data_IF_811565849558
#
_entry.id   IF_811565849558
#
_cell.length_a   1.000
_cell.length_b   1.000
_cell.length_c   1.000
_cell.angle_alpha   90.00
_cell.angle_beta   90.00
_cell.angle_gamma   90.00
#
_symmetry.space_group_name_H-M   'P 1'
#
loop_
_entity.id
_entity.type
_entity.pdbx_description
1 polymer ?
#
# COMPACT_ATOMS: atom_id res chain seq x y z
N UNK A 1 -28.59 15.11 12.51
CA UNK A 1 -27.34 14.58 12.26
C UNK A 1 -26.95 13.29 11.26
N UNK A 2 -27.07 13.47 10.02
CA UNK A 2 -27.14 12.62 9.00
C UNK A 2 -25.50 12.28 9.29
N UNK A 3 -25.84 10.52 9.05
CA UNK A 3 -24.55 9.88 9.18
C UNK A 3 -24.72 9.38 7.77
N UNK A 4 -23.73 10.11 6.72
CA UNK A 4 -23.47 9.38 5.52
C UNK A 4 -23.13 8.01 6.08
N UNK A 5 -24.13 6.82 5.51
CA UNK A 5 -23.66 5.63 5.50
C UNK A 5 -22.20 5.53 4.26
N UNK A 6 -21.46 5.24 4.86
CA UNK A 6 -20.04 4.98 4.03
C UNK A 6 -19.97 3.35 3.59
N UNK A 7 -20.16 3.59 2.53
CA UNK A 7 -19.92 2.41 1.62
C UNK A 7 -18.60 1.69 1.28
N UNK A 8 -17.75 0.65 2.36
CA UNK A 8 -16.57 0.10 2.13
C UNK A 8 -16.18 -0.89 0.85
N UNK A 9 -15.63 -0.79 0.37
CA UNK A 9 -15.29 -1.70 -0.81
C UNK A 9 -15.42 -3.47 -0.60
N UNK A 10 -15.38 -3.42 0.64
CA UNK A 10 -14.86 -4.76 1.33
C UNK A 10 -14.09 -5.94 0.49
N UNK A 11 -14.54 -7.10 1.44
CA UNK A 11 -13.38 -8.20 1.12
C UNK A 11 -13.54 -8.53 -0.43
N UNK A 12 -14.95 -8.84 -0.99
CA UNK A 12 -15.10 -9.06 -2.09
C UNK A 12 -14.45 -8.14 -3.22
N UNK A 13 -14.48 -6.62 -3.18
CA UNK A 13 -14.12 -5.73 -4.45
C UNK A 13 -12.38 -5.64 -4.10
N UNK A 14 -11.89 -5.98 -3.36
CA UNK A 14 -10.61 -6.15 -3.37
C UNK A 14 -9.61 -7.21 -3.90
N UNK A 15 -10.34 -8.71 -3.49
CA UNK A 15 -9.95 -9.87 -3.56
C UNK A 15 -10.43 -9.74 -5.65
N UNK A 16 -11.61 -9.07 -6.27
CA UNK A 16 -11.59 -9.06 -7.26
C UNK A 16 -10.60 -8.17 -8.30
N UNK A 17 -10.48 -7.06 -7.57
CA UNK A 17 -9.44 -6.74 -8.37
C UNK A 17 -8.13 -7.04 -8.64
N UNK A 18 -7.75 -7.75 -7.14
CA UNK A 18 -7.02 -8.46 -7.08
C UNK A 18 -6.22 -9.65 -8.06
N UNK A 19 -7.64 -10.70 -8.14
CA UNK A 19 -8.06 -11.77 -9.37
C UNK A 19 -7.56 -10.98 -10.92
N UNK A 20 -7.88 -9.70 -11.05
CA UNK A 20 -7.84 -8.98 -12.13
C UNK A 20 -6.16 -9.03 -12.80
N UNK A 21 -5.64 -8.37 -11.88
CA UNK A 21 -3.91 -8.35 -12.02
C UNK A 21 -3.39 -9.56 -11.98
N UNK A 22 -4.23 -10.31 -11.29
CA UNK A 22 -3.03 -11.54 -11.56
C UNK A 22 -3.08 -12.31 -12.52
N UNK A 23 -4.47 -12.19 -13.48
CA UNK A 23 -4.97 -12.74 -14.69
C UNK A 23 -4.44 -11.60 -15.77
N UNK A 24 -4.42 -10.57 -15.65
CA UNK A 24 -3.64 -9.76 -16.87
C UNK A 24 -2.00 -10.15 -16.39
N UNK A 25 -1.24 -10.27 -15.31
CA UNK A 25 -0.16 -10.66 -15.32
C UNK A 25 0.54 -12.31 -15.69
N UNK A 26 -0.74 -13.27 -15.21
CA UNK A 26 -0.25 -14.28 -16.35
C UNK A 26 -0.63 -14.61 -18.12
N UNK A 27 -1.51 -13.39 -18.38
CA UNK A 27 -1.53 -13.61 -19.92
C UNK A 27 -0.37 -13.17 -20.40
N UNK A 28 0.21 -11.91 -19.93
CA UNK A 28 1.43 -11.71 -20.46
C UNK A 28 2.19 -12.39 -21.30
N UNK A 29 2.44 -13.42 -20.83
CA UNK A 29 3.89 -14.79 -21.67
C UNK A 29 5.21 -14.75 -21.30
N UNK A 30 5.47 -13.31 -20.94
CA UNK A 30 6.83 -12.51 -20.06
C UNK A 30 6.54 -12.73 -19.14
N UNK A 31 7.54 -13.30 -17.91
CA UNK A 31 8.00 -12.84 -17.12
C UNK A 31 8.46 -11.90 -16.78
N UNK A 32 9.64 -10.96 -17.25
CA UNK A 32 9.73 -9.15 -17.34
C UNK A 32 8.00 -8.48 -17.17
N UNK A 33 7.04 -8.46 -18.52
CA UNK A 33 5.78 -7.95 -18.52
C UNK A 33 4.58 -8.22 -17.43
N UNK A 34 4.57 -9.51 -16.71
CA UNK A 34 4.08 -9.87 -15.32
C UNK A 34 4.44 -9.08 -14.58
N UNK A 35 5.73 -9.20 -13.97
CA UNK A 35 6.41 -8.83 -13.22
C UNK A 35 6.07 -7.01 -12.85
N UNK A 36 6.37 -6.38 -14.52
CA UNK A 36 5.60 -5.25 -14.36
C UNK A 36 4.39 -4.64 -14.12
N UNK A 37 3.26 -5.39 -14.20
CA UNK A 37 2.00 -5.12 -13.86
C UNK A 37 1.61 -5.25 -12.28
N UNK A 38 2.70 -6.24 -11.75
CA UNK A 38 2.60 -6.57 -10.30
C UNK A 38 3.07 -5.10 -9.64
N UNK A 39 4.24 -4.45 -10.40
CA UNK A 39 4.87 -3.43 -10.00
C UNK A 39 4.10 -2.10 -9.81
N UNK A 40 2.49 -2.25 -10.81
CA UNK A 40 1.66 -0.87 -10.94
C UNK A 40 1.29 -1.01 -9.69
N UNK A 41 0.95 -2.26 -8.32
CA UNK A 41 0.53 -2.11 -7.06
C UNK A 41 1.10 -1.89 -6.53
N UNK A 42 3.10 -1.24 -6.45
CA UNK A 42 4.10 -0.95 -5.61
C UNK A 42 3.97 -0.16 -4.37
N UNK A 43 3.05 0.96 -4.76
CA UNK A 43 2.61 2.08 -3.08
C UNK A 43 1.83 0.76 -1.74
N UNK A 44 0.95 0.22 -2.68
CA UNK A 44 -0.03 -0.84 -1.98
C UNK A 44 0.97 -1.86 -1.57
N UNK A 45 1.72 -2.06 -2.08
CA UNK A 45 2.20 -3.83 -2.24
C UNK A 45 3.23 -3.77 -0.71
N UNK A 46 3.86 -2.77 -1.14
CA UNK A 46 5.58 -1.76 -0.43
C UNK A 46 4.47 -1.51 1.15
N UNK A 47 3.44 -0.60 1.36
CA UNK A 47 3.13 -0.87 2.85
C UNK A 47 2.51 -1.96 3.23
N UNK A 48 1.90 -2.71 2.24
CA UNK A 48 1.45 -4.06 3.03
C UNK A 48 2.63 -5.34 3.18
N UNK A 49 3.39 -5.12 2.91
CA UNK A 49 4.92 -5.94 2.48
C UNK A 49 5.40 -5.44 4.23
N UNK A 50 6.01 -4.29 4.24
CA UNK A 50 6.62 -3.75 5.35
C UNK A 50 5.74 -3.68 6.85
N UNK A 51 4.19 -3.72 7.20
CA UNK A 51 3.62 -3.87 8.10
C UNK A 51 3.76 -5.27 8.12
N UNK A 52 3.57 -6.21 7.18
CA UNK A 52 3.76 -7.69 7.71
C UNK A 52 4.88 -8.14 8.09
N UNK A 53 6.11 -7.69 7.47
CA UNK A 53 7.97 -7.72 8.32
C UNK A 53 7.77 -7.46 9.51
N UNK A 54 6.92 -6.36 10.33
CA UNK A 54 7.59 -5.46 11.08
C UNK A 54 6.43 -6.54 11.82
N UNK A 55 5.78 -6.65 12.14
CA UNK A 55 4.71 -7.62 12.65
C UNK A 55 5.61 -8.84 12.86
N UNK A 56 5.92 -9.58 11.87
CA UNK A 56 6.95 -10.95 12.02
C UNK A 56 7.91 -11.17 13.01
N UNK A 57 8.90 -9.28 12.65
CA UNK A 57 9.69 -9.22 13.19
C UNK A 57 9.44 -8.91 15.40
N UNK A 58 8.68 -8.52 15.46
CA UNK A 58 7.85 -8.03 16.86
C UNK A 58 6.96 -9.06 17.29
N UNK A 59 7.45 -10.73 16.73
CA UNK A 59 6.47 -11.38 17.41
C UNK A 59 5.10 -11.56 17.54
N UNK A 60 4.01 -11.11 16.10
CA UNK A 60 2.80 -10.55 16.72
C UNK A 60 2.03 -11.74 15.52
N UNK A 61 1.04 -12.03 15.98
CA UNK A 61 0.39 -13.18 15.24
C UNK A 61 0.08 -12.49 13.92
N UNK A 62 0.09 -12.26 12.63
CA UNK A 62 0.25 -11.79 11.16
C UNK A 62 -1.07 -11.85 10.98
N UNK A 63 -2.11 -12.93 10.96
CA UNK A 63 -3.27 -13.42 10.60
C UNK A 63 -4.17 -12.64 11.49
N UNK A 64 -3.62 -11.70 12.24
CA UNK A 64 -5.05 -11.29 13.62
C UNK A 64 -5.20 -10.10 12.84
N UNK A 65 -6.86 -9.42 12.83
CA UNK A 65 -7.16 -8.35 12.48
C UNK A 65 -6.15 -7.30 13.13
N UNK A 66 -5.74 -5.68 12.26
CA UNK A 66 -4.62 -5.15 12.63
C UNK A 66 -5.68 -3.56 12.06
N UNK A 67 -4.72 -2.38 12.36
CA UNK A 67 -4.43 -1.47 11.62
C UNK A 67 -3.13 -0.22 11.66
N UNK A 68 -2.33 -1.46 11.43
CA UNK A 68 -1.00 -0.64 11.70
C UNK A 68 -0.08 -0.44 10.36
N UNK A 69 -0.98 -0.35 9.11
CA UNK A 69 -0.54 -0.06 8.09
C UNK A 69 -0.24 1.61 7.70
N UNK A 70 0.79 2.32 6.94
CA UNK A 70 1.33 3.54 6.86
C UNK A 70 0.05 4.19 6.42
N UNK A 71 -1.14 3.94 5.25
CA UNK A 71 -2.03 4.83 5.16
C UNK A 71 -3.27 4.45 6.47
N UNK A 72 -3.38 3.55 7.46
CA UNK A 72 -4.24 3.99 8.67
C UNK A 72 -3.33 4.70 9.77
N UNK A 73 -2.13 5.10 10.10
CA UNK A 73 -1.02 5.48 10.53
C UNK A 73 -1.28 6.85 10.02
N UNK A 74 -1.32 7.24 9.17
CA UNK A 74 -1.46 8.66 8.78
C UNK A 74 -2.93 9.00 8.86
N UNK A 75 -3.48 8.32 8.69
CA UNK A 75 -5.28 8.46 9.23
C UNK A 75 -5.15 8.86 11.05
N UNK A 76 -4.57 8.16 11.44
CA UNK A 76 -4.69 8.37 13.01
C UNK A 76 -3.89 9.27 13.87
N UNK A 77 -3.16 10.09 12.62
CA UNK A 77 -1.98 10.97 12.90
C UNK A 77 -3.32 11.90 12.69
N UNK A 78 -4.11 12.28 11.67
CA UNK A 78 -5.03 13.24 11.61
C UNK A 78 -5.29 13.83 10.13
N UNK A 79 -4.48 12.87 9.36
CA UNK A 79 -4.29 13.59 7.74
C UNK A 79 -6.24 12.98 7.79
N UNK A 80 -6.42 13.46 6.53
CA UNK A 80 -8.35 12.71 5.72
C UNK A 80 -7.67 12.23 4.96
N UNK A 81 -8.66 10.81 4.64
CA UNK A 81 -8.80 10.45 3.75
C UNK A 81 -8.19 10.56 2.53
N UNK A 82 -9.21 11.30 1.86
CA UNK A 82 -8.55 11.81 0.39
C UNK A 82 -7.04 12.33 0.06
N UNK A 83 -6.31 13.07 1.37
CA UNK A 83 -4.83 13.11 0.75
C UNK A 83 -4.53 11.89 1.12
N UNK A 84 -4.36 10.50 1.90
CA UNK A 84 -4.03 9.73 2.07
C UNK A 84 -4.07 8.65 0.77
N UNK A 85 -5.78 8.91 0.20
CA UNK A 85 -5.76 8.40 -1.18
C UNK A 85 -5.10 8.93 -2.31
N UNK A 86 -4.67 10.30 -1.93
CA UNK A 86 -4.32 10.90 -3.52
C UNK A 86 -2.71 10.51 -3.42
N UNK A 87 -1.84 10.12 -2.12
CA UNK A 87 -0.79 9.89 -2.60
C UNK A 87 -0.50 8.50 -2.64
N UNK A 88 -1.53 7.58 -2.62
CA UNK A 88 -0.85 6.23 -2.87
C UNK A 88 -1.32 6.71 -4.64
N UNK A 89 -2.58 7.17 -4.73
CA UNK A 89 -3.77 7.00 -6.40
C UNK A 89 -2.18 7.43 -6.91
N UNK A 90 -1.17 8.62 -6.92
CA UNK A 90 -0.68 9.38 -7.27
C UNK A 90 0.59 8.52 -7.59
N UNK A 91 1.04 7.76 -6.56
CA UNK A 91 1.75 6.70 -6.81
C UNK A 91 1.79 5.92 -7.36
N UNK A 92 0.71 5.49 -7.87
CA UNK A 92 0.11 4.06 -8.93
C UNK A 92 0.16 4.88 -10.19
N UNK A 93 -0.57 6.06 -10.50
CA UNK A 93 -0.41 7.15 -11.33
C UNK A 93 1.08 6.91 -12.44
N UNK A 94 2.02 7.45 -11.40
CA UNK A 94 3.13 7.63 -11.76
C UNK A 94 3.98 6.23 -12.41
N UNK A 95 3.80 5.13 -11.93
CA UNK A 95 4.22 3.79 -12.54
C UNK A 95 3.25 3.45 -13.82
N UNK A 96 1.88 3.61 -13.29
CA UNK A 96 1.23 3.20 -14.83
C UNK A 96 1.84 4.09 -16.08
N UNK A 97 2.21 5.41 -15.36
CA UNK A 97 2.91 6.42 -16.98
C UNK A 97 4.50 5.55 -17.03
N UNK A 98 5.05 5.16 -16.18
CA UNK A 98 6.30 4.27 -16.60
C UNK A 98 5.99 3.40 -16.90
N UNK A 99 5.47 2.15 -16.92
CA UNK A 99 4.59 1.00 -17.47
C UNK A 99 4.71 1.15 -19.08
N UNK A 100 3.84 2.38 -19.68
CA UNK A 100 3.15 2.36 -21.16
C UNK A 100 4.15 3.45 -21.73
N UNK A 101 4.54 4.59 -21.29
CA UNK A 101 5.98 5.52 -21.98
C UNK A 101 7.94 4.93 -21.74
N UNK A 102 8.05 3.95 -20.71
CA UNK A 102 9.64 3.76 -20.05
C UNK A 102 9.92 2.79 -20.56
N UNK A 103 11.01 2.03 -19.47
CA UNK A 103 11.82 0.81 -19.31
C UNK A 103 11.21 0.27 -18.20
N UNK A 104 12.07 -1.10 -17.83
CA UNK A 104 11.51 -1.60 -17.11
C UNK A 104 12.55 -0.97 -15.53
N UNK A 105 13.66 -0.52 -16.11
CA UNK A 105 14.65 0.08 -14.74
C UNK A 105 14.17 1.22 -14.73
N UNK A 106 13.58 2.21 -15.07
CA UNK A 106 12.62 3.48 -14.31
C UNK A 106 11.55 2.69 -13.62
N UNK A 107 10.97 2.02 -14.00
CA UNK A 107 9.75 1.45 -12.49
C UNK A 107 10.83 0.90 -11.57
N UNK A 108 11.46 0.23 -11.56
CA UNK A 108 12.38 0.03 -10.65
C UNK A 108 13.08 1.35 -9.57
N UNK A 109 13.05 1.88 -10.83
CA UNK A 109 13.67 3.91 -9.55
C UNK A 109 13.00 3.94 -8.82
N UNK A 110 11.24 4.39 -9.45
CA UNK A 110 10.54 4.68 -8.88
C UNK A 110 9.85 3.67 -7.52
N UNK A 111 9.77 3.09 -7.74
CA UNK A 111 9.76 1.74 -6.54
C UNK A 111 10.80 2.13 -5.25
N UNK A 112 12.29 2.37 -5.68
CA UNK A 112 12.73 3.00 -4.48
C UNK A 112 12.30 4.37 -4.20
N UNK A 113 12.12 5.41 -4.94
CA UNK A 113 11.37 6.20 -4.77
C UNK A 113 10.51 6.49 -3.48
N UNK A 114 9.24 5.23 -3.78
CA UNK A 114 8.20 5.29 -3.48
C UNK A 114 8.44 4.66 -1.66
N UNK A 115 9.43 3.91 -2.03
CA UNK A 115 9.95 3.35 -0.55
C UNK A 115 10.26 4.45 0.47
N UNK A 116 11.46 5.35 0.34
CA UNK A 116 11.79 6.52 0.06
C UNK A 116 10.74 7.58 1.05
N UNK A 117 9.60 8.00 0.09
CA UNK A 117 8.60 8.58 0.83
C UNK A 117 7.86 7.95 1.53
N UNK A 118 7.86 6.70 1.36
CA UNK A 118 7.03 5.91 2.48
C UNK A 118 7.67 6.09 3.81
N UNK A 119 8.68 5.87 3.60
CA UNK A 119 9.89 5.67 5.14
C UNK A 119 9.86 7.55 5.68
N UNK A 120 10.08 8.73 4.69
CA UNK A 120 9.34 9.67 5.28
C UNK A 120 8.42 10.51 5.91
N UNK A 121 7.42 9.55 5.28
CA UNK A 121 5.79 9.80 5.80
C UNK A 121 5.78 9.35 7.17
N UNK A 122 6.53 8.25 7.54
CA UNK A 122 6.41 7.30 8.56
C UNK A 122 6.98 8.38 9.58
N UNK A 123 8.52 8.94 9.26
CA UNK A 123 9.31 9.34 10.38
C UNK A 123 8.52 10.46 10.86
N UNK A 124 8.28 11.21 9.96
CA UNK A 124 7.62 12.75 9.97
C UNK A 124 6.26 12.91 10.85
N UNK A 125 5.41 12.20 9.88
CA UNK A 125 3.78 12.47 9.90
C UNK A 125 3.04 11.20 10.43
N UNK A 126 3.48 10.09 10.50
CA UNK A 126 2.65 8.77 10.98
C UNK A 126 2.98 8.70 12.35
N UNK A 127 1.60 8.46 13.12
CA UNK A 127 1.68 7.54 14.70
C UNK A 127 2.90 6.73 14.81
N UNK A 128 3.86 6.56 15.28
CA UNK A 128 4.87 5.46 15.61
C UNK A 128 4.11 4.15 15.81
N UNK A 129 4.52 2.93 15.20
CA UNK A 129 4.09 1.65 15.17
C UNK A 129 4.02 1.33 16.60
N UNK A 130 5.12 1.32 17.11
CA UNK A 130 5.54 1.24 18.82
C UNK A 130 4.23 1.69 19.96
N UNK A 131 4.02 2.95 19.47
CA UNK A 131 2.88 3.61 20.45
C UNK A 131 1.69 3.06 20.18
N UNK A 132 1.16 2.70 18.96
CA UNK A 132 0.11 2.36 18.57
C UNK A 132 -0.37 0.78 19.21
N UNK A 133 1.11 -0.70 19.19
CA UNK A 133 1.23 -1.59 19.45
C UNK A 133 0.88 -1.47 21.24
N UNK A 134 1.44 -0.56 22.06
CA UNK A 134 1.79 -0.40 23.52
C UNK A 134 -0.18 -0.40 23.70
N UNK A 135 -0.80 0.44 23.41
CA UNK A 135 -1.33 0.82 23.39
C UNK A 135 -3.03 -0.61 22.93
N UNK A 136 -2.92 -1.24 22.47
CA UNK A 136 -3.60 -2.60 22.06
C UNK A 136 -3.38 -3.90 22.93
N UNK A 137 -2.02 -3.62 24.12
CA UNK A 137 -1.47 -4.21 24.91
C UNK A 137 -2.32 -3.62 26.67
N UNK A 138 -2.55 -3.03 26.48
CA UNK A 138 -3.74 -2.26 27.35
C UNK A 138 -5.48 -2.46 27.55
#
# INVERSE_FOLDING_TARGET
>A
MNKSSKIFMGDSGSTSISAIFIFLSLQSGQFVDSFKIVLLLSPLLLDSSICIFRRFVNGQNIFSPHKLHLYQRLNQAGWSHIKVALIYGLGTLFMCLAYLFFNFSLMFLLVLIELLIGFYLEKYFSKSFQTILRNKNL
#
